data_IF_793429742157
#
_entry.id   IF_793429742157
#
_cell.length_a   1.000
_cell.length_b   1.000
_cell.length_c   1.000
_cell.angle_alpha   90.00
_cell.angle_beta   90.00
_cell.angle_gamma   90.00
#
_symmetry.space_group_name_H-M   'P 1'
#
loop_
_entity.id
_entity.type
_entity.pdbx_description
1 polymer ?
#
# COMPACT_ATOMS: atom_id res chain seq x y z
N UNK A 1 -37.93 3.53 13.74
CA UNK A 1 -36.83 2.19 13.78
C UNK A 1 -35.75 3.05 13.30
N UNK A 2 -34.88 3.02 14.05
CA UNK A 2 -33.24 4.10 12.92
C UNK A 2 -32.71 2.51 12.39
N UNK A 3 -32.81 3.19 10.76
CA UNK A 3 -31.92 2.50 9.83
C UNK A 3 -30.41 2.54 10.47
N UNK A 4 -29.97 1.66 10.72
CA UNK A 4 -28.96 1.73 11.18
C UNK A 4 -27.83 1.53 10.22
N UNK A 5 -27.34 3.17 10.07
CA UNK A 5 -26.56 3.61 8.67
C UNK A 5 -25.04 2.38 8.57
N UNK A 6 -24.93 1.67 7.58
CA UNK A 6 -24.03 0.83 7.22
C UNK A 6 -22.87 1.46 6.82
N UNK A 7 -22.15 1.72 8.11
CA UNK A 7 -20.63 2.40 8.00
C UNK A 7 -19.88 1.78 6.18
N UNK A 8 -19.29 2.25 5.76
CA UNK A 8 -19.32 3.06 4.67
C UNK A 8 -17.82 1.76 4.51
N UNK A 9 -17.67 0.96 3.35
CA UNK A 9 -16.27 0.05 3.56
C UNK A 9 -15.54 0.17 2.45
N UNK A 10 -14.18 0.69 2.41
CA UNK A 10 -13.32 1.10 1.27
C UNK A 10 -12.15 -0.14 1.27
N UNK A 11 -11.90 -0.71 0.47
CA UNK A 11 -11.12 -1.65 0.31
C UNK A 11 -10.01 -1.30 -0.61
N UNK A 12 -8.98 -0.92 0.36
CA UNK A 12 -7.08 -0.49 -0.10
C UNK A 12 -6.15 -1.74 -0.26
N UNK A 13 -5.22 -1.71 -1.66
CA UNK A 13 -4.31 -2.86 -1.40
C UNK A 13 -3.17 -2.24 -1.37
N UNK A 14 -2.03 -3.10 -1.12
CA UNK A 14 -0.67 -2.47 -0.88
C UNK A 14 0.33 -3.52 -1.92
N UNK A 15 0.59 -2.64 -2.57
CA UNK A 15 1.51 -3.58 -3.65
C UNK A 15 2.96 -2.91 -3.91
N UNK A 16 3.82 -3.82 -3.84
CA UNK A 16 5.53 -3.46 -3.80
C UNK A 16 6.27 -4.49 -3.83
N UNK A 17 7.61 -4.43 -3.90
CA UNK A 17 8.79 -5.73 -3.76
C UNK A 17 8.46 -5.68 -2.15
N UNK A 18 9.03 -7.41 -2.06
CA UNK A 18 9.87 -7.63 -0.90
C UNK A 18 10.49 -7.16 0.03
N UNK A 19 10.35 -6.37 1.27
CA UNK A 19 10.85 -5.66 2.51
C UNK A 19 10.99 -4.28 1.98
N UNK A 20 9.93 -3.75 1.29
CA UNK A 20 10.01 -1.95 0.55
C UNK A 20 9.11 -2.00 2.60
N UNK A 21 8.52 -2.44 2.94
CA UNK A 21 7.89 -2.15 4.18
C UNK A 21 6.14 -1.94 4.09
N UNK A 22 5.56 -2.93 3.28
CA UNK A 22 4.32 -2.48 3.10
C UNK A 22 3.49 -2.93 4.36
N UNK A 23 3.73 -4.33 5.18
CA UNK A 23 3.59 -5.08 6.67
C UNK A 23 3.60 -4.02 7.27
N UNK A 24 4.66 -2.91 7.47
CA UNK A 24 5.05 -2.20 8.67
C UNK A 24 4.22 -1.01 8.74
N UNK A 25 4.08 -0.50 7.52
CA UNK A 25 3.05 0.74 6.96
C UNK A 25 1.85 0.52 7.39
N UNK A 26 0.97 -0.60 7.04
CA UNK A 26 -0.21 -1.29 7.69
C UNK A 26 -0.41 -1.64 9.19
N UNK A 27 0.71 -2.67 9.69
CA UNK A 27 0.63 -2.28 11.08
C UNK A 27 1.35 -1.31 11.78
N UNK A 28 1.60 0.03 11.57
CA UNK A 28 1.99 0.89 11.83
C UNK A 28 0.67 1.39 12.24
N UNK A 29 -0.24 1.98 10.75
CA UNK A 29 -1.87 2.50 10.59
C UNK A 29 -2.40 1.75 11.29
N UNK A 30 -2.94 0.81 11.54
CA UNK A 30 -3.91 -0.34 12.61
C UNK A 30 -3.80 0.26 13.95
N UNK A 31 -2.27 -0.43 14.50
CA UNK A 31 -2.32 -0.51 15.72
C UNK A 31 -1.19 0.48 16.17
N UNK A 32 -0.67 1.10 15.68
CA UNK A 32 0.44 2.47 15.95
C UNK A 32 1.49 1.52 16.78
N UNK A 33 1.81 0.35 15.72
CA UNK A 33 3.27 -0.20 16.62
C UNK A 33 4.43 -0.40 15.44
N UNK A 34 5.21 -0.90 15.30
CA UNK A 34 6.60 -0.95 14.67
C UNK A 34 7.45 -2.46 15.34
N UNK A 35 7.49 -3.27 14.15
CA UNK A 35 8.64 -4.10 14.32
C UNK A 35 9.66 -4.22 13.57
N UNK A 36 10.76 -4.10 13.84
CA UNK A 36 12.48 -3.87 12.99
C UNK A 36 12.69 -4.99 11.96
N UNK A 37 11.87 -6.62 12.56
CA UNK A 37 12.03 -7.49 12.01
C UNK A 37 10.78 -7.91 11.69
N UNK A 38 10.11 -8.52 10.28
CA UNK A 38 9.41 -9.25 10.42
C UNK A 38 9.41 -10.35 9.55
N UNK A 39 8.78 -11.47 9.28
CA UNK A 39 8.77 -12.34 8.32
C UNK A 39 8.39 -11.77 6.74
N UNK A 40 8.83 -12.70 5.85
CA UNK A 40 7.70 -11.92 4.49
C UNK A 40 6.40 -12.58 4.58
N UNK A 41 5.18 -11.38 4.28
CA UNK A 41 3.97 -11.65 3.78
C UNK A 41 3.59 -12.92 2.96
N UNK A 42 3.02 -14.12 3.46
CA UNK A 42 2.58 -15.32 2.71
C UNK A 42 1.42 -14.93 2.10
N UNK A 43 1.60 -14.77 0.35
CA UNK A 43 0.25 -14.27 -0.25
C UNK A 43 -0.47 -13.40 -0.44
N UNK A 44 -1.40 -12.86 1.14
CA UNK A 44 -1.64 -11.82 1.80
C UNK A 44 -2.33 -11.72 3.21
N UNK A 45 -2.25 -10.42 3.80
CA UNK A 45 -2.55 -10.47 4.62
C UNK A 45 -3.91 -9.57 5.05
N UNK A 46 -5.03 -9.18 5.98
CA UNK A 46 -6.23 -9.01 5.61
C UNK A 46 -6.07 -7.80 7.08
N UNK A 47 -6.00 -6.72 7.16
CA UNK A 47 -6.58 -5.77 8.33
C UNK A 47 -7.34 -4.97 8.08
N UNK A 48 -8.18 -4.26 9.13
CA UNK A 48 -9.20 -3.29 9.31
C UNK A 48 -8.83 -2.20 9.73
N UNK A 49 -9.43 -1.06 9.44
CA UNK A 49 -9.34 -0.14 10.39
C UNK A 49 -10.62 1.24 10.40
N UNK A 50 -11.28 1.44 11.37
CA UNK A 50 -12.29 2.56 11.24
C UNK A 50 -12.09 3.86 11.84
N UNK A 51 -12.13 4.59 10.27
CA UNK A 51 -11.57 6.02 10.61
C UNK A 51 -12.78 6.93 10.66
N UNK A 52 -12.57 8.09 11.13
CA UNK A 52 -14.29 9.20 11.33
C UNK A 52 -13.65 10.47 9.79
N UNK A 53 -13.86 10.35 9.15
CA UNK A 53 -13.31 11.18 7.87
C UNK A 53 -14.37 12.23 7.82
N UNK A 54 -14.52 13.60 8.16
CA UNK A 54 -15.50 14.44 8.34
C UNK A 54 -16.46 14.02 9.37
N UNK A 55 -17.65 13.51 9.01
CA UNK A 55 -18.51 13.05 9.54
C UNK A 55 -19.00 11.33 9.20
N UNK A 56 -18.72 11.21 8.64
CA UNK A 56 -18.53 9.68 8.16
C UNK A 56 -17.45 8.59 8.93
N UNK A 57 -18.20 7.73 8.98
CA UNK A 57 -17.33 6.62 9.86
C UNK A 57 -17.35 5.55 8.61
N UNK A 58 -15.81 5.58 7.97
CA UNK A 58 -15.28 4.82 7.01
C UNK A 58 -14.74 3.66 7.80
N UNK A 59 -14.65 2.39 7.29
CA UNK A 59 -13.79 1.16 7.60
C UNK A 59 -13.54 0.80 6.30
N UNK A 60 -12.17 1.30 6.74
CA UNK A 60 -11.05 1.00 5.46
C UNK A 60 -10.43 -0.81 5.80
N UNK A 61 -10.62 -1.60 4.62
CA UNK A 61 -10.56 -2.93 4.41
C UNK A 61 -9.11 -3.22 3.57
N UNK A 62 -7.90 -3.43 4.33
CA UNK A 62 -6.55 -2.87 4.12
C UNK A 62 -5.82 -4.66 3.57
N UNK A 63 -5.56 -4.69 2.10
CA UNK A 63 -4.98 -5.93 1.96
C UNK A 63 -3.26 -5.85 1.77
N UNK A 64 -2.87 -5.84 2.53
CA UNK A 64 -1.10 -6.39 2.32
C UNK A 64 -0.56 -7.53 1.87
N UNK A 65 -0.25 -7.27 0.73
CA UNK A 65 0.30 -8.59 -0.10
C UNK A 65 1.25 -8.76 -0.04
N UNK A 66 1.96 -9.87 -0.48
CA UNK A 66 3.59 -10.27 -0.79
C UNK A 66 3.91 -9.80 -1.84
N UNK A 67 5.24 -9.48 -1.93
CA UNK A 67 6.25 -8.61 -3.07
C UNK A 67 6.87 -9.60 -3.19
N UNK A 68 6.76 -10.82 -3.29
CA UNK A 68 7.72 -11.66 -3.69
C UNK A 68 7.20 -12.18 -4.95
N UNK A 69 8.14 -12.44 -6.33
CA UNK A 69 7.80 -13.07 -7.65
C UNK A 69 6.46 -13.97 -7.74
N UNK A 70 7.16 -15.17 -6.96
CA UNK A 70 6.31 -16.33 -6.98
C UNK A 70 4.96 -15.92 -6.44
N UNK A 71 4.53 -15.34 -6.23
CA UNK A 71 3.00 -14.61 -5.70
C UNK A 71 2.37 -13.69 -6.44
N UNK A 72 3.14 -13.07 -7.47
CA UNK A 72 2.73 -12.12 -8.56
C UNK A 72 1.65 -12.32 -9.20
N UNK A 73 1.56 -13.88 -9.79
CA UNK A 73 0.26 -13.95 -10.48
C UNK A 73 -1.22 -13.82 -9.60
N UNK A 74 -0.86 -13.85 -8.66
CA UNK A 74 -2.04 -13.67 -7.75
C UNK A 74 -2.69 -11.84 -7.24
N UNK A 75 -1.54 -11.35 -8.18
CA UNK A 75 -2.16 -10.14 -7.24
C UNK A 75 -3.36 -9.18 -8.12
N UNK A 76 -4.31 -9.89 -9.09
CA UNK A 76 -4.96 -9.39 -9.79
C UNK A 76 -6.44 -9.83 -9.00
N UNK A 77 -6.23 -10.36 -7.99
CA UNK A 77 -7.13 -11.36 -6.98
C UNK A 77 -7.25 -10.54 -5.79
N UNK A 78 -6.35 -9.28 -5.86
CA UNK A 78 -6.26 -8.46 -4.37
C UNK A 78 -6.87 -7.28 -4.84
N UNK A 79 -5.86 -6.59 -5.91
CA UNK A 79 -6.55 -5.23 -6.41
C UNK A 79 -7.92 -5.24 -7.21
N UNK A 80 -8.67 -6.21 -7.46
CA UNK A 80 -9.95 -6.40 -7.93
C UNK A 80 -11.16 -6.00 -6.75
N UNK A 81 -11.69 -5.30 -7.27
CA UNK A 81 -13.06 -4.35 -6.48
C UNK A 81 -12.10 -3.50 -5.04
N UNK A 82 -10.91 -2.95 -5.70
CA UNK A 82 -9.96 -2.02 -4.99
C UNK A 82 -10.52 -0.68 -5.31
N UNK A 83 -10.65 0.25 -4.43
CA UNK A 83 -11.09 1.58 -4.57
C UNK A 83 -9.92 2.31 -4.55
N UNK A 84 -8.76 1.67 -3.42
CA UNK A 84 -7.42 2.48 -3.62
C UNK A 84 -6.25 1.55 -4.08
N UNK A 85 -5.26 1.84 -4.38
CA UNK A 85 -3.66 0.90 -4.50
C UNK A 85 -2.72 1.89 -4.17
N UNK A 86 -1.74 1.19 -2.84
CA UNK A 86 -0.75 1.84 -2.75
C UNK A 86 0.69 1.06 -2.63
N UNK A 87 1.05 1.78 -3.73
CA UNK A 87 2.22 0.97 -4.58
C UNK A 87 3.71 1.52 -3.86
N UNK A 88 4.26 0.28 -3.13
CA UNK A 88 5.18 1.15 -2.28
C UNK A 88 6.75 0.59 -2.80
N UNK A 89 8.09 1.87 -2.70
CA UNK A 89 8.84 1.54 -2.89
C UNK A 89 9.59 1.45 -1.50
N UNK A 90 10.82 1.45 -1.16
CA UNK A 90 12.09 1.52 -0.74
C UNK A 90 13.00 3.00 -1.41
N UNK A 91 13.33 3.78 -0.50
CA UNK A 91 13.87 4.85 -1.38
C UNK A 91 15.77 4.48 -0.72
N UNK A 92 15.97 3.86 0.00
CA UNK A 92 17.03 3.16 0.09
C UNK A 92 17.90 2.23 -1.34
N UNK A 93 16.33 1.76 -1.69
CA UNK A 93 17.22 0.89 -3.02
C UNK A 93 16.32 1.02 -4.32
N UNK A 94 17.21 1.27 -5.04
CA UNK A 94 16.89 2.01 -6.69
C UNK A 94 15.87 0.96 -7.59
N UNK A 95 16.38 -0.59 -7.61
CA UNK A 95 15.23 -1.14 -7.50
C UNK A 95 14.23 -1.89 -7.43
N UNK A 96 13.67 -1.16 -6.47
CA UNK A 96 12.05 -1.28 -5.56
C UNK A 96 11.33 -0.11 -6.64
N UNK A 97 11.87 0.93 -6.92
CA UNK A 97 11.03 2.11 -8.09
C UNK A 97 10.95 1.87 -9.18
N UNK A 98 12.02 0.38 -10.03
CA UNK A 98 12.10 -0.01 -10.81
C UNK A 98 10.44 -0.47 -10.90
N UNK A 99 10.36 -1.45 -10.31
CA UNK A 99 9.73 -2.56 -9.96
C UNK A 99 8.59 -2.08 -9.29
N UNK A 100 8.55 -0.87 -8.65
CA UNK A 100 6.69 0.08 -8.88
C UNK A 100 6.13 0.66 -10.03
N UNK A 101 7.09 0.87 -10.89
CA UNK A 101 6.57 1.86 -12.62
C UNK A 101 5.56 0.60 -12.72
N UNK A 102 6.12 -0.71 -12.87
CA UNK A 102 5.66 -2.25 -13.54
C UNK A 102 4.07 -2.19 -12.69
N UNK A 103 4.26 -1.79 -11.28
CA UNK A 103 3.39 -2.00 -10.75
C UNK A 103 2.13 -0.88 -10.95
N UNK A 104 2.41 0.11 -11.26
CA UNK A 104 1.57 1.15 -11.77
C UNK A 104 1.36 1.49 -13.11
N UNK A 105 2.11 0.21 -13.77
CA UNK A 105 1.09 0.45 -15.61
C UNK A 105 0.56 -1.28 -15.68
N UNK A 106 0.55 -1.89 -14.68
CA UNK A 106 -0.21 -2.84 -14.48
C UNK A 106 -1.71 -2.76 -13.86
N UNK A 107 -1.82 -1.91 -13.26
CA UNK A 107 -2.60 -1.45 -12.37
C UNK A 107 -3.64 -0.26 -13.30
N UNK A 108 -2.69 0.62 -14.20
CA UNK A 108 -3.84 1.20 -15.29
C UNK A 108 -4.18 0.07 -16.56
N UNK A 109 -4.00 -1.05 -16.34
CA UNK A 109 -4.00 -1.91 -17.69
C UNK A 109 -5.29 -2.52 -17.24
N UNK A 110 -4.77 -3.47 -15.89
CA UNK A 110 -5.83 -4.68 -15.43
C UNK A 110 -6.66 -4.05 -14.20
N UNK A 111 -6.51 -3.38 -13.45
CA UNK A 111 -6.82 -2.64 -12.59
C UNK A 111 -8.27 -2.32 -12.93
N UNK A 112 -9.06 -1.44 -11.59
CA UNK A 112 -10.44 -1.23 -11.67
C UNK A 112 -10.28 0.21 -12.38
N UNK A 113 -11.28 0.40 -13.17
CA UNK A 113 -11.05 2.19 -13.66
C UNK A 113 -10.67 2.82 -13.08
N UNK A 114 -11.69 3.15 -12.00
CA UNK A 114 -11.80 4.20 -11.12
C UNK A 114 -10.65 4.26 -10.36
N UNK A 115 -9.79 2.97 -9.98
CA UNK A 115 -8.72 2.76 -8.56
C UNK A 115 -7.76 4.30 -8.61
N UNK A 116 -7.71 4.80 -7.13
CA UNK A 116 -6.64 5.79 -6.79
C UNK A 116 -5.93 4.86 -6.21
N UNK A 117 -4.65 5.47 -7.50
CA UNK A 117 -2.75 4.67 -7.54
C UNK A 117 -2.06 5.85 -6.53
N UNK A 118 -1.81 5.53 -5.49
CA UNK A 118 -1.10 6.14 -4.41
C UNK A 118 0.58 6.01 -4.49
N UNK A 119 1.42 6.50 -4.46
CA UNK A 119 2.96 5.84 -4.46
C UNK A 119 3.53 6.87 -2.97
N UNK A 120 4.08 5.57 -2.62
CA UNK A 120 4.59 5.83 -1.30
C UNK A 120 5.91 5.46 -1.07
N UNK A 121 6.88 6.42 -0.92
CA UNK A 121 8.15 6.16 -0.80
C UNK A 121 8.88 5.60 0.37
N UNK A 122 8.94 4.80 1.12
CA UNK A 122 9.39 4.86 2.59
C UNK A 122 10.38 4.35 2.87
N UNK A 123 10.65 4.37 4.10
CA UNK A 123 12.16 3.96 5.13
C UNK A 123 12.49 5.82 5.00
N UNK A 124 11.75 6.76 4.89
CA UNK A 124 12.69 8.26 4.86
C UNK A 124 13.30 8.19 6.26
N UNK A 125 13.32 7.84 7.17
CA UNK A 125 14.03 7.56 8.61
C UNK A 125 15.29 7.38 7.77
N UNK A 126 15.89 6.46 7.04
CA UNK A 126 16.95 6.64 6.49
C UNK A 126 17.51 7.10 4.90
N UNK A 127 16.79 8.61 5.27
CA UNK A 127 17.09 9.42 3.73
C UNK A 127 19.00 9.67 3.90
N UNK A 128 19.45 9.72 5.04
CA UNK A 128 20.96 9.86 4.78
C UNK A 128 22.02 8.83 3.50
N UNK A 129 21.24 7.23 3.29
CA UNK A 129 20.91 6.77 2.01
C UNK A 129 20.46 6.67 1.04
N UNK A 130 19.29 7.96 0.57
CA UNK A 130 19.05 7.87 -0.68
C UNK A 130 19.52 8.03 -1.52
N UNK A 131 19.46 7.18 -2.88
CA UNK A 131 19.55 7.07 -4.18
C UNK A 131 19.38 8.89 -4.88
N UNK A 132 19.84 9.62 -4.86
CA UNK A 132 19.38 10.93 -5.53
C UNK A 132 18.87 10.99 -7.09
N UNK A 133 17.62 10.76 -7.86
CA UNK A 133 17.66 11.78 -8.96
C UNK A 133 16.72 12.21 -9.60
N UNK A 134 16.65 13.68 -9.64
CA UNK A 134 15.82 14.70 -9.79
C UNK A 134 14.38 14.32 -10.65
N UNK A 135 12.76 14.92 -10.06
CA UNK A 135 11.87 14.77 -10.81
C UNK A 135 11.38 13.65 -11.44
N UNK A 136 10.29 13.70 -10.16
CA UNK A 136 8.89 12.53 -10.59
C UNK A 136 7.50 13.36 -10.02
N UNK A 137 7.05 14.37 -11.09
CA UNK A 137 5.88 14.97 -10.75
C UNK A 137 4.56 13.61 -10.92
N UNK A 138 4.27 13.45 -9.33
CA UNK A 138 3.46 12.63 -8.87
C UNK A 138 3.27 12.76 -7.24
N UNK A 139 1.76 12.86 -7.03
CA UNK A 139 1.73 13.00 -5.70
C UNK A 139 2.41 12.03 -4.43
N UNK A 140 3.88 12.37 -4.35
CA UNK A 140 4.67 11.04 -3.34
C UNK A 140 4.08 11.60 -2.03
N UNK A 141 3.99 10.58 -0.89
CA UNK A 141 3.60 10.58 0.56
C UNK A 141 5.03 9.82 0.88
N UNK A 142 5.76 10.71 1.35
CA UNK A 142 6.74 10.00 2.34
C UNK A 142 6.29 9.72 3.46
N UNK A 143 6.26 8.56 2.95
CA UNK A 143 5.77 8.00 4.68
C UNK A 143 7.04 7.42 5.55
N UNK A 144 7.02 7.85 7.08
CA UNK A 144 8.24 7.89 8.24
C UNK A 144 7.40 6.50 8.47
N UNK A 145 8.00 5.48 8.08
CA UNK A 145 8.83 4.07 8.90
C UNK A 145 9.87 3.50 9.10
#
# INVERSE_FOLDING_TARGET
MAEGTKAREVKVVLLGDTGVGKSSLVLRFVTNNFRPYSESTIGASFMSKMLLVGDQAIKYQIWDTAGQEKYHSLAPMYYRGAAAAIVVYDITRKQSLVTLKNWVKELKQLGPDNIVIAIAGNKSDLDDKRVRRRNISTSLVCAMV
#
